data_IF_333183886350
#
_entry.id   IF_333183886350
#
_cell.length_a   1.000
_cell.length_b   1.000
_cell.length_c   1.000
_cell.angle_alpha   90.00
_cell.angle_beta   90.00
_cell.angle_gamma   90.00
#
_symmetry.space_group_name_H-M   'P 1'
#
loop_
_entity.id
_entity.type
_entity.pdbx_description
1 polymer ?
#
# COMPACT_ATOMS: atom_id res chain seq x y z
N UNK A 1 -26.49 -42.56 54.96
CA UNK A 1 -27.27 -41.64 53.55
C UNK A 1 -26.79 -40.32 54.37
N UNK A 2 -26.11 -39.37 54.27
CA UNK A 2 -26.33 -38.99 52.52
C UNK A 2 -25.12 -38.17 52.25
N UNK A 3 -24.97 -38.50 50.74
CA UNK A 3 -23.62 -38.23 49.85
C UNK A 3 -23.83 -36.90 49.47
N UNK A 4 -22.83 -35.84 49.57
CA UNK A 4 -22.86 -34.71 49.62
C UNK A 4 -22.31 -34.73 48.10
N UNK A 5 -23.12 -34.79 47.54
CA UNK A 5 -23.37 -34.41 46.07
C UNK A 5 -22.53 -33.07 45.65
N UNK A 6 -21.23 -32.49 45.32
CA UNK A 6 -21.25 -31.50 45.02
C UNK A 6 -20.89 -31.09 43.36
N UNK A 7 -22.28 -30.59 43.40
CA UNK A 7 -22.53 -30.59 41.81
C UNK A 7 -21.86 -29.55 41.02
N UNK A 8 -20.63 -29.56 40.54
CA UNK A 8 -20.22 -28.39 40.16
C UNK A 8 -20.98 -28.24 38.48
N UNK A 9 -21.64 -27.20 38.37
CA UNK A 9 -22.67 -26.49 37.38
C UNK A 9 -22.32 -26.32 36.34
N UNK A 10 -22.21 -27.20 35.17
CA UNK A 10 -21.70 -27.56 33.75
C UNK A 10 -22.21 -25.70 33.48
N UNK A 11 -22.61 -24.68 33.95
CA UNK A 11 -23.15 -23.41 33.20
C UNK A 11 -21.28 -22.52 32.93
N UNK A 12 -20.51 -23.21 33.80
CA UNK A 12 -19.15 -22.16 33.42
C UNK A 12 -18.36 -22.54 32.37
N UNK A 13 -18.48 -23.95 32.15
CA UNK A 13 -17.60 -24.50 30.63
C UNK A 13 -17.60 -23.50 29.69
N UNK A 14 -18.88 -22.81 29.04
CA UNK A 14 -19.62 -22.44 27.87
C UNK A 14 -19.03 -21.38 27.93
N UNK A 15 -17.96 -20.41 28.40
CA UNK A 15 -17.83 -19.27 27.74
C UNK A 15 -16.21 -19.25 27.37
N UNK A 16 -15.84 -19.90 27.22
CA UNK A 16 -14.38 -20.27 26.70
C UNK A 16 -14.00 -20.58 25.28
N UNK A 17 -15.11 -20.53 24.42
CA UNK A 17 -14.94 -21.05 22.88
C UNK A 17 -15.18 -20.00 22.20
N UNK A 18 -14.40 -18.63 22.04
CA UNK A 18 -15.06 -17.50 21.22
C UNK A 18 -13.85 -18.56 19.81
N UNK A 19 -14.41 -18.47 18.88
CA UNK A 19 -14.08 -18.90 17.46
C UNK A 19 -13.13 -17.71 17.02
N UNK A 20 -11.76 -17.43 16.82
CA UNK A 20 -11.53 -16.24 16.09
C UNK A 20 -11.51 -16.71 14.63
N UNK A 21 -12.76 -15.99 14.69
CA UNK A 21 -13.32 -15.69 12.83
C UNK A 21 -12.00 -15.24 12.04
N UNK A 22 -10.91 -15.40 11.68
CA UNK A 22 -9.96 -15.16 10.83
C UNK A 22 -10.59 -14.80 9.47
N UNK A 23 -10.83 -12.90 9.28
CA UNK A 23 -11.55 -12.62 8.15
C UNK A 23 -10.63 -12.97 7.21
N UNK A 24 -11.01 -13.78 6.18
CA UNK A 24 -10.01 -13.88 5.11
C UNK A 24 -10.98 -13.18 4.18
N UNK A 25 -9.82 -12.46 3.42
CA UNK A 25 -10.01 -11.18 2.46
C UNK A 25 -10.16 -11.59 0.85
N UNK A 26 -11.19 -11.83 0.49
CA UNK A 26 -11.49 -11.97 -1.44
C UNK A 26 -11.23 -10.81 -1.80
N UNK A 27 -10.09 -11.51 -2.76
CA UNK A 27 -9.44 -10.65 -3.88
C UNK A 27 -10.63 -10.79 -5.08
N UNK A 28 -10.63 -10.66 -6.20
CA UNK A 28 -11.69 -10.59 -7.56
C UNK A 28 -10.87 -9.55 -8.58
N UNK A 29 -10.81 -10.37 -9.96
CA UNK A 29 -10.14 -10.67 -10.94
C UNK A 29 -10.97 -9.39 -12.01
N UNK A 30 -10.94 -8.42 -12.26
CA UNK A 30 -11.47 -7.84 -13.40
C UNK A 30 -10.76 -7.28 -14.54
N UNK A 31 -11.67 -7.82 -15.62
CA UNK A 31 -10.89 -6.92 -16.86
C UNK A 31 -11.71 -5.68 -17.36
N UNK A 32 -10.55 -4.85 -17.43
CA UNK A 32 -11.08 -3.74 -17.54
C UNK A 32 -11.35 -3.25 -19.47
N UNK A 33 -12.19 -2.93 -19.65
CA UNK A 33 -12.18 -2.05 -21.14
C UNK A 33 -13.00 -0.79 -21.26
N UNK A 34 -11.71 -0.16 -21.54
CA UNK A 34 -11.64 1.50 -21.45
C UNK A 34 -11.90 1.61 -22.69
N UNK A 35 -12.84 2.79 -22.36
CA UNK A 35 -13.39 3.86 -23.60
C UNK A 35 -11.89 4.59 -24.81
N UNK A 36 -12.06 5.46 -25.60
CA UNK A 36 -11.31 6.36 -25.95
C UNK A 36 -10.79 7.11 -24.83
N UNK A 37 -11.46 8.05 -24.27
CA UNK A 37 -10.83 8.95 -23.37
C UNK A 37 -10.08 8.42 -22.13
N UNK A 38 -10.52 7.54 -21.95
CA UNK A 38 -9.88 6.40 -20.85
C UNK A 38 -8.70 6.10 -21.47
N UNK A 39 -8.70 5.62 -22.31
CA UNK A 39 -7.35 4.57 -22.94
C UNK A 39 -6.48 6.22 -23.27
N UNK A 40 -6.58 6.91 -23.10
CA UNK A 40 -5.58 8.36 -23.56
C UNK A 40 -5.57 8.98 -22.23
N UNK A 41 -5.99 9.16 -21.10
CA UNK A 41 -5.95 9.67 -19.68
C UNK A 41 -4.82 8.81 -18.90
N UNK A 42 -5.75 7.01 -19.30
CA UNK A 42 -4.50 6.10 -18.57
C UNK A 42 -3.20 6.14 -19.18
N UNK A 43 -2.86 6.55 -20.49
CA UNK A 43 -1.60 6.36 -21.40
C UNK A 43 -0.38 7.84 -20.33
N UNK A 44 -1.46 8.43 -20.69
CA UNK A 44 -1.02 10.28 -19.81
C UNK A 44 -0.56 9.58 -18.33
N UNK A 45 -1.31 9.00 -17.55
CA UNK A 45 -1.40 8.75 -16.37
C UNK A 45 0.22 8.31 -15.93
N UNK A 46 -0.08 6.94 -16.90
CA UNK A 46 1.38 5.41 -17.09
C UNK A 46 2.57 6.97 -17.52
N UNK A 47 2.65 7.50 -18.21
CA UNK A 47 3.78 8.37 -19.01
C UNK A 47 4.58 9.14 -17.58
N UNK A 48 2.92 10.04 -16.92
CA UNK A 48 3.52 10.94 -15.97
C UNK A 48 4.18 10.01 -14.17
N UNK A 49 3.84 9.23 -14.33
CA UNK A 49 4.47 8.01 -13.35
C UNK A 49 6.07 7.15 -13.61
N UNK A 50 6.07 7.07 -14.99
CA UNK A 50 6.96 6.56 -15.26
C UNK A 50 8.31 7.20 -15.58
N UNK A 51 7.90 8.84 -16.04
CA UNK A 51 8.51 10.15 -16.22
C UNK A 51 9.51 10.42 -15.01
N UNK A 52 8.18 10.27 -13.73
CA UNK A 52 9.12 10.96 -12.75
C UNK A 52 9.29 10.04 -11.58
N UNK A 53 9.43 8.45 -11.78
CA UNK A 53 10.51 7.34 -11.75
C UNK A 53 11.84 7.15 -11.83
N UNK A 54 11.73 7.87 -13.06
CA UNK A 54 12.83 7.77 -13.91
C UNK A 54 13.97 8.57 -13.40
N UNK A 55 13.32 9.55 -13.51
CA UNK A 55 14.13 10.89 -13.11
C UNK A 55 14.52 10.93 -11.06
N UNK A 56 13.57 10.29 -10.83
CA UNK A 56 13.97 10.79 -9.89
C UNK A 56 14.75 9.43 -8.77
N UNK A 57 14.95 8.79 -9.79
CA UNK A 57 15.67 7.49 -9.91
C UNK A 57 17.67 7.75 -10.02
N UNK A 58 17.47 8.37 -11.53
CA UNK A 58 18.42 9.23 -12.49
C UNK A 58 19.37 10.05 -10.90
N UNK A 59 18.49 10.51 -10.19
CA UNK A 59 19.04 12.09 -9.14
C UNK A 59 19.29 10.86 -8.12
N UNK A 60 18.80 9.57 -7.42
CA UNK A 60 19.45 9.41 -6.83
C UNK A 60 20.91 8.56 -7.19
N UNK A 61 21.31 7.56 -7.82
CA UNK A 61 22.25 7.25 -8.41
C UNK A 61 23.28 8.61 -8.13
N UNK A 62 22.91 9.45 -9.50
CA UNK A 62 23.89 10.71 -9.61
C UNK A 62 24.33 10.99 -8.07
N UNK A 63 23.70 11.16 -7.05
CA UNK A 63 23.65 11.78 -5.62
C UNK A 63 24.71 10.85 -4.91
N UNK A 64 24.21 9.62 -4.93
CA UNK A 64 25.20 8.36 -4.31
C UNK A 64 26.54 8.53 -5.05
N UNK A 65 26.74 8.33 -6.69
CA UNK A 65 27.90 8.59 -6.99
C UNK A 65 28.79 9.64 -6.61
N UNK A 66 28.16 10.65 -6.48
CA UNK A 66 28.76 11.77 -6.09
C UNK A 66 29.30 12.12 -4.69
N UNK A 67 28.15 11.74 -3.95
CA UNK A 67 28.51 12.07 -2.43
C UNK A 67 28.75 10.87 -1.45
N UNK A 68 27.89 10.40 -2.08
CA UNK A 68 28.01 8.61 -1.18
C UNK A 68 26.61 8.62 0.06
N UNK A 69 25.93 9.59 -0.91
CA UNK A 69 24.40 10.07 -0.16
C UNK A 69 23.50 9.53 -0.80
N UNK A 70 22.07 9.44 -0.14
CA UNK A 70 21.06 9.33 -0.99
C UNK A 70 20.11 10.14 -0.55
N UNK A 71 19.92 10.98 -1.72
CA UNK A 71 18.99 12.28 -1.54
C UNK A 71 16.91 11.46 -0.96
N UNK A 72 16.88 12.53 -0.24
CA UNK A 72 15.56 12.15 0.88
C UNK A 72 14.23 12.57 -0.52
N UNK A 73 13.15 11.69 0.09
CA UNK A 73 12.35 12.19 -0.98
C UNK A 73 11.36 13.17 -0.96
N UNK A 74 11.67 13.78 0.01
CA UNK A 74 11.26 14.75 0.19
C UNK A 74 12.14 16.33 -0.25
N UNK A 75 13.24 15.87 -0.63
CA UNK A 75 14.08 16.96 -1.37
C UNK A 75 13.89 16.79 -3.24
N UNK A 76 13.62 15.51 -3.70
CA UNK A 76 13.05 15.16 -4.45
C UNK A 76 11.99 15.48 -5.02
N UNK A 77 10.99 15.85 -4.21
CA UNK A 77 9.64 16.30 -4.22
C UNK A 77 9.67 17.70 -4.82
N UNK A 78 10.38 18.68 -3.69
CA UNK A 78 10.43 19.68 -3.77
C UNK A 78 11.13 20.38 -5.14
N UNK A 79 12.16 19.63 -5.62
CA UNK A 79 13.04 19.78 -6.98
C UNK A 79 12.05 19.57 -8.47
N UNK A 80 11.48 18.52 -7.69
CA UNK A 80 10.12 18.19 -8.80
C UNK A 80 9.21 19.14 -9.13
N UNK A 81 8.81 19.37 -7.91
CA UNK A 81 7.08 20.43 -8.24
C UNK A 81 7.85 21.87 -8.42
N UNK A 82 9.29 22.36 -8.37
CA UNK A 82 9.82 23.87 -8.30
C UNK A 82 10.57 24.11 -9.68
N UNK A 83 11.44 22.73 -10.03
CA UNK A 83 12.16 22.99 -10.71
C UNK A 83 11.74 22.25 -12.11
N UNK A 84 11.37 20.77 -12.15
CA UNK A 84 11.02 19.95 -13.22
C UNK A 84 9.93 20.24 -13.72
N UNK A 85 8.88 20.85 -12.76
CA UNK A 85 7.57 20.62 -13.20
C UNK A 85 7.52 22.36 -14.13
N UNK A 86 8.03 23.07 -14.16
CA UNK A 86 7.69 24.23 -14.87
C UNK A 86 8.70 24.61 -15.82
N UNK A 87 9.50 23.58 -16.06
CA UNK A 87 10.43 23.21 -17.04
C UNK A 87 10.41 22.57 -18.42
N UNK A 88 9.07 21.54 -17.74
CA UNK A 88 8.52 20.87 -18.50
C UNK A 88 7.02 21.32 -19.35
N UNK A 89 6.29 22.58 -18.27
CA UNK A 89 5.24 22.95 -19.08
C UNK A 89 4.96 23.69 -20.00
#
# INVERSE_FOLDING_TARGET
MKAVNFKYSITKVIYFFKPYYSRMLKAYKYRVYPNKDQKRLIKVHFGACRFVYNWALEQKIKTYEQYNKSISRFDLQRILVHEVKPANA
#
